data_IF_295904647874
#
_entry.id   IF_295904647874
#
_cell.length_a   1.000
_cell.length_b   1.000
_cell.length_c   1.000
_cell.angle_alpha   90.00
_cell.angle_beta   90.00
_cell.angle_gamma   90.00
#
_symmetry.space_group_name_H-M   'P 1'
#
loop_
_entity.id
_entity.type
_entity.pdbx_description
1 polymer ?
#
# COMPACT_ATOMS: atom_id res chain seq x y z
N UNK A 1 0.28 -10.25 -10.89
CA UNK A 1 -0.29 -10.74 -9.71
C UNK A 1 0.77 -10.57 -8.61
N UNK A 2 1.78 -10.43 -8.86
CA UNK A 2 2.85 -9.85 -7.99
C UNK A 2 3.79 -8.78 -8.08
N UNK A 3 3.14 -7.87 -6.91
CA UNK A 3 4.04 -6.92 -6.60
C UNK A 3 5.19 -6.37 -6.06
N UNK A 4 6.44 -5.50 -6.40
CA UNK A 4 7.88 -5.15 -6.40
C UNK A 4 7.80 -6.55 -6.85
N UNK A 5 8.05 -6.90 -8.15
CA UNK A 5 8.41 -8.06 -9.09
C UNK A 5 9.87 -7.96 -9.35
N UNK A 6 10.42 -6.37 -9.38
CA UNK A 6 11.75 -5.90 -9.15
C UNK A 6 12.52 -6.52 -8.16
N UNK A 7 11.98 -6.97 -6.78
CA UNK A 7 12.85 -7.24 -5.49
C UNK A 7 12.60 -8.72 -5.56
N UNK A 8 12.39 -9.46 -6.41
CA UNK A 8 12.27 -10.52 -5.98
C UNK A 8 13.85 -11.43 -6.08
N UNK A 9 14.61 -11.19 -6.24
CA UNK A 9 15.78 -11.39 -6.60
C UNK A 9 16.64 -10.96 -5.06
N UNK A 10 16.55 -10.14 -4.93
CA UNK A 10 16.83 -9.57 -4.03
C UNK A 10 16.37 -9.50 -2.37
N UNK A 11 15.74 -10.57 -2.48
CA UNK A 11 14.56 -11.34 -1.15
C UNK A 11 14.34 -10.11 -0.20
N UNK A 12 13.65 -8.77 -1.18
CA UNK A 12 12.78 -7.94 -0.72
C UNK A 12 11.61 -8.16 -0.39
N UNK A 13 10.73 -8.17 0.25
CA UNK A 13 8.85 -7.91 0.52
C UNK A 13 8.40 -7.71 -0.72
N UNK A 14 7.46 -8.57 -1.17
CA UNK A 14 6.66 -8.50 -1.67
C UNK A 14 5.03 -8.70 -1.72
N UNK A 15 4.46 -8.59 -2.55
CA UNK A 15 3.07 -9.11 -2.37
C UNK A 15 1.93 -9.31 -3.32
N UNK A 16 0.42 -9.34 -2.97
CA UNK A 16 -0.55 -8.71 -4.11
C UNK A 16 -1.98 -8.06 -3.75
N UNK A 17 -1.67 -7.29 -4.68
CA UNK A 17 -2.74 -6.15 -4.64
C UNK A 17 -4.10 -6.65 -5.46
N UNK A 18 -5.36 -6.77 -4.53
CA UNK A 18 -6.65 -6.67 -5.52
C UNK A 18 -7.52 -6.19 -4.84
N UNK A 19 -8.60 -5.35 -6.22
CA UNK A 19 -9.89 -5.09 -5.86
C UNK A 19 -11.19 -5.69 -6.55
N UNK A 20 -12.23 -5.32 -5.64
CA UNK A 20 -13.58 -6.23 -6.04
C UNK A 20 -14.27 -5.53 -6.43
N UNK A 21 -14.62 -5.61 -7.32
CA UNK A 21 -16.15 -4.74 -8.06
C UNK A 21 -17.32 -5.72 -8.21
N UNK A 22 -18.48 -5.05 -8.15
CA UNK A 22 -19.86 -5.33 -8.23
C UNK A 22 -19.83 -5.15 -9.83
N UNK A 23 -20.29 -6.15 -10.46
CA UNK A 23 -20.87 -6.21 -12.15
C UNK A 23 -21.95 -5.14 -11.75
N UNK A 24 -22.68 -3.95 -12.72
CA UNK A 24 -23.11 -2.92 -12.57
C UNK A 24 -24.47 -3.28 -13.95
N UNK A 25 -23.54 -4.16 -14.75
CA UNK A 25 -24.90 -4.18 -16.38
C UNK A 25 -25.39 -5.88 -16.11
N UNK A 26 -26.30 -6.27 -16.84
CA UNK A 26 -27.10 -7.30 -17.10
C UNK A 26 -26.61 -7.96 -18.34
N UNK A 27 -25.39 -7.20 -19.34
CA UNK A 27 -25.29 -8.06 -20.50
C UNK A 27 -24.55 -9.16 -20.00
N UNK A 28 -23.56 -9.70 -21.18
CA UNK A 28 -22.62 -10.82 -21.01
C UNK A 28 -21.49 -9.56 -20.40
N UNK A 29 -20.24 -10.32 -19.65
CA UNK A 29 -19.39 -9.75 -18.65
C UNK A 29 -18.55 -9.39 -19.55
N UNK A 30 -17.48 -8.18 -19.80
CA UNK A 30 -16.57 -7.95 -20.71
C UNK A 30 -15.66 -6.88 -19.98
N UNK A 31 -14.71 -6.50 -20.64
CA UNK A 31 -13.13 -5.86 -20.10
C UNK A 31 -14.30 -4.37 -19.69
N UNK A 32 -15.26 -3.59 -19.64
CA UNK A 32 -15.58 -2.67 -19.39
C UNK A 32 -16.05 -2.44 -17.97
N UNK A 33 -17.15 -3.73 -17.87
CA UNK A 33 -17.13 -4.34 -16.15
C UNK A 33 -15.94 -3.90 -15.14
N UNK A 34 -14.43 -3.70 -15.28
CA UNK A 34 -13.33 -3.25 -14.95
C UNK A 34 -12.94 -1.81 -14.68
N UNK A 35 -13.57 -1.35 -15.90
CA UNK A 35 -13.55 0.25 -16.27
C UNK A 35 -14.41 1.18 -15.20
N UNK A 36 -14.48 0.96 -13.59
CA UNK A 36 -15.15 1.40 -12.72
C UNK A 36 -14.20 2.21 -12.01
N UNK A 37 -14.63 3.48 -11.83
CA UNK A 37 -14.40 4.29 -10.83
C UNK A 37 -13.75 3.45 -9.39
N UNK A 38 -12.64 3.69 -8.82
CA UNK A 38 -12.66 3.03 -7.36
C UNK A 38 -13.35 3.14 -6.36
N UNK A 39 -13.86 4.07 -6.50
CA UNK A 39 -15.53 4.81 -5.75
C UNK A 39 -16.68 3.10 -5.08
N UNK A 40 -16.70 2.72 -6.06
CA UNK A 40 -17.37 1.37 -6.61
C UNK A 40 -16.95 -0.14 -6.37
N UNK A 41 -15.24 0.29 -5.50
CA UNK A 41 -15.06 -1.13 -4.87
C UNK A 41 -15.95 -1.42 -3.64
N UNK A 42 -16.06 -2.73 -3.42
CA UNK A 42 -16.74 -3.40 -2.74
C UNK A 42 -15.97 -3.75 -1.50
N UNK A 43 -14.69 -4.45 -2.10
CA UNK A 43 -13.72 -5.03 -1.11
C UNK A 43 -12.58 -4.81 -1.45
N UNK A 44 -11.58 -4.49 -1.04
CA UNK A 44 -10.24 -4.57 -1.73
C UNK A 44 -8.66 -4.92 -0.42
N UNK A 45 -7.87 -4.90 -0.85
CA UNK A 45 -6.91 -5.70 0.41
C UNK A 45 -5.80 -5.62 -0.75
N UNK A 46 -4.37 -5.93 0.47
CA UNK A 46 -3.40 -6.60 0.10
C UNK A 46 -2.83 -7.96 0.90
N UNK A 47 -2.13 -9.06 0.27
CA UNK A 47 -1.38 -9.68 0.79
C UNK A 47 0.26 -8.91 1.08
N UNK A 48 0.54 -8.71 1.86
CA UNK A 48 1.88 -8.79 2.21
C UNK A 48 3.01 -10.00 2.51
N UNK A 49 4.11 -10.46 1.51
CA UNK A 49 5.16 -11.69 1.77
C UNK A 49 6.33 -10.55 2.27
N UNK A 50 6.00 -10.04 3.29
CA UNK A 50 7.48 -10.29 4.26
C UNK A 50 7.86 -11.12 4.95
N UNK A 51 8.63 -10.65 6.44
CA UNK A 51 9.26 -11.03 7.20
C UNK A 51 7.88 -12.42 7.94
N UNK A 52 6.88 -11.98 7.85
CA UNK A 52 5.72 -12.74 7.85
C UNK A 52 4.58 -12.44 6.66
N UNK A 53 3.64 -13.13 6.85
CA UNK A 53 2.68 -13.13 6.18
C UNK A 53 1.32 -12.60 6.39
N UNK A 54 1.01 -11.53 5.87
CA UNK A 54 -0.13 -10.14 6.12
C UNK A 54 -1.09 -10.59 5.10
N UNK A 55 -2.46 -10.37 5.11
CA UNK A 55 -3.56 -10.08 4.67
C UNK A 55 -4.08 -9.02 4.75
N UNK A 56 -4.13 -7.76 4.52
CA UNK A 56 -5.03 -6.44 4.69
C UNK A 56 -6.34 -6.58 4.01
N UNK A 57 -7.41 -6.20 4.37
CA UNK A 57 -8.70 -6.35 3.88
C UNK A 57 -9.68 -5.04 4.51
N UNK A 58 -10.55 -4.51 3.51
CA UNK A 58 -11.54 -3.60 3.95
C UNK A 58 -12.37 -3.95 3.26
N UNK A 59 -13.83 -4.18 3.67
CA UNK A 59 -15.08 -4.52 3.01
C UNK A 59 -16.20 -2.98 3.05
N UNK A 60 -15.38 -1.97 3.14
CA UNK A 60 -15.89 -0.52 3.60
C UNK A 60 -16.52 -0.23 4.63
N UNK A 61 -16.24 -0.93 5.64
CA UNK A 61 -16.40 -0.81 7.05
C UNK A 61 -15.43 -0.94 8.12
N UNK A 62 -13.98 -0.24 7.79
CA UNK A 62 -12.89 -0.24 8.18
C UNK A 62 -11.75 -1.44 7.82
N UNK A 63 -10.77 -0.98 8.73
CA UNK A 63 -9.30 -2.03 7.75
C UNK A 63 -9.02 -2.65 8.86
N UNK A 64 -9.28 -4.14 8.43
CA UNK A 64 -8.30 -5.19 9.28
C UNK A 64 -7.26 -5.88 8.63
N UNK A 65 -6.45 -6.67 9.73
CA UNK A 65 -4.97 -7.64 9.27
C UNK A 65 -5.23 -8.57 9.89
N UNK A 66 -4.73 -9.61 8.87
CA UNK A 66 -4.59 -10.93 9.46
C UNK A 66 -3.57 -11.23 9.25
N UNK A 67 -2.49 -11.99 9.99
CA UNK A 67 -1.89 -12.56 10.03
C UNK A 67 -1.99 -14.19 9.42
N UNK A 68 -1.27 -14.55 8.83
CA UNK A 68 -0.82 -16.32 8.29
C UNK A 68 -0.14 -16.94 9.64
N UNK A 69 -0.92 -18.17 9.98
CA UNK A 69 -0.46 -18.89 10.93
C UNK A 69 0.06 -20.07 9.96
N UNK A 70 1.44 -20.32 9.64
CA UNK A 70 1.70 -21.50 8.66
C UNK A 70 1.76 -22.78 9.29
N UNK A 71 1.48 -22.84 10.21
CA UNK A 71 1.42 -24.59 11.37
C UNK A 71 0.04 -24.69 10.83
N UNK A 72 -0.97 -23.67 10.77
CA UNK A 72 -2.65 -24.04 10.28
C UNK A 72 -3.04 -24.16 9.34
N UNK A 73 -2.23 -22.86 8.01
CA UNK A 73 -3.02 -22.70 7.11
C UNK A 73 -4.14 -21.68 7.30
N UNK A 74 -4.30 -20.97 8.26
CA UNK A 74 -5.01 -19.76 8.92
C UNK A 74 -4.58 -18.75 8.87
N UNK A 75 -5.66 -17.62 8.41
CA UNK A 75 -5.37 -16.14 8.65
C UNK A 75 -6.29 -15.81 9.35
N UNK A 76 -5.49 -15.35 10.95
CA UNK A 76 -6.05 -15.05 12.32
C UNK A 76 -5.59 -13.50 12.67
N UNK A 77 -6.62 -13.25 13.01
CA UNK A 77 -7.02 -11.39 12.92
C UNK A 77 -6.18 -10.93 14.10
N UNK A 78 -5.25 -10.28 13.75
CA UNK A 78 -4.22 -9.63 14.68
C UNK A 78 -4.79 -8.42 14.87
N UNK A 79 -4.87 -7.01 13.91
CA UNK A 79 -5.07 -5.56 14.32
C UNK A 79 -6.49 -5.43 13.52
N UNK A 80 -7.80 -4.74 14.91
CA UNK A 80 -9.06 -4.84 13.95
C UNK A 80 -9.34 -3.52 13.92
N UNK A 81 -10.03 -2.69 12.86
CA UNK A 81 -10.37 -1.78 12.22
C UNK A 81 -9.30 -0.14 12.64
N UNK A 82 -8.65 -0.68 11.77
CA UNK A 82 -6.82 -0.08 11.90
C UNK A 82 -7.13 1.17 10.95
N UNK A 83 -6.69 2.38 11.85
CA UNK A 83 -6.79 3.48 11.26
C UNK A 83 -4.89 4.21 11.56
N UNK A 84 -5.19 5.18 10.81
CA UNK A 84 -3.41 5.52 10.47
C UNK A 84 -3.18 6.76 11.18
N UNK A 85 -2.08 7.07 11.73
CA UNK A 85 -1.70 8.24 12.22
C UNK A 85 -2.36 8.97 11.51
N UNK A 86 -3.00 11.06 12.08
CA UNK A 86 -3.15 12.03 11.88
C UNK A 86 -1.98 12.57 11.04
N UNK A 87 -0.44 12.61 11.42
CA UNK A 87 0.77 13.01 11.25
C UNK A 87 2.08 11.94 11.70
N UNK A 88 2.17 11.30 10.11
CA UNK A 88 4.05 10.61 10.50
C UNK A 88 5.13 11.56 10.57
N UNK A 89 6.12 10.29 10.73
CA UNK A 89 7.76 11.23 10.74
C UNK A 89 8.09 10.46 9.62
N UNK A 90 8.11 10.11 8.87
CA UNK A 90 8.55 9.17 7.43
C UNK A 90 7.80 9.68 6.01
N UNK A 91 8.73 9.76 5.02
CA UNK A 91 8.60 9.75 4.08
C UNK A 91 9.10 8.71 3.12
N UNK A 92 8.29 8.25 1.92
CA UNK A 92 8.73 7.46 1.31
C UNK A 92 8.60 7.69 -0.11
N UNK A 93 9.52 7.61 -0.69
CA UNK A 93 9.81 8.27 -2.47
C UNK A 93 11.22 7.63 -3.67
N UNK A 94 11.49 7.46 -4.22
CA UNK A 94 12.37 7.37 -5.06
C UNK A 94 13.20 8.70 -5.56
N UNK A 95 14.08 9.15 -4.57
CA UNK A 95 15.00 10.24 -5.02
C UNK A 95 16.10 10.38 -5.92
N UNK A 96 16.10 9.01 -6.88
CA UNK A 96 17.13 9.00 -8.13
C UNK A 96 15.96 9.93 -9.18
N UNK A 97 14.99 10.19 -8.64
CA UNK A 97 14.19 10.53 -9.75
C UNK A 97 14.32 11.99 -9.37
N UNK A 98 14.95 12.76 -8.89
CA UNK A 98 15.21 14.04 -8.15
C UNK A 98 14.85 15.15 -9.83
N UNK A 99 16.17 15.11 -10.99
CA UNK A 99 15.99 15.55 -11.55
C UNK A 99 14.71 15.88 -12.65
N UNK A 100 13.32 14.71 -11.90
CA UNK A 100 12.09 15.03 -12.79
C UNK A 100 11.45 15.56 -11.83
N UNK A 101 11.67 15.88 -10.96
CA UNK A 101 10.32 16.30 -9.59
C UNK A 101 9.75 17.59 -10.18
N UNK A 102 8.21 17.53 -10.13
CA UNK A 102 7.86 18.80 -10.23
C UNK A 102 8.24 19.90 -8.65
N UNK A 103 8.29 20.97 -8.64
CA UNK A 103 9.45 21.96 -7.88
C UNK A 103 8.40 21.47 -6.84
N UNK A 104 6.86 21.47 -6.52
CA UNK A 104 6.23 21.09 -5.52
C UNK A 104 6.61 20.08 -4.37
N UNK A 105 7.34 18.96 -4.86
CA UNK A 105 7.55 17.46 -4.45
C UNK A 105 9.62 17.89 -3.93
N UNK A 106 9.86 19.14 -4.49
CA UNK A 106 11.26 18.86 -4.20
C UNK A 106 11.44 20.18 -3.07
N UNK A 107 10.41 20.87 -3.02
CA UNK A 107 10.05 22.07 -1.90
C UNK A 107 9.63 21.03 -1.30
N UNK A 108 8.45 20.22 -1.29
CA UNK A 108 8.28 19.29 0.17
C UNK A 108 9.25 18.48 0.76
N UNK A 109 9.87 17.83 -0.44
CA UNK A 109 11.45 17.16 0.62
C UNK A 109 12.30 17.41 1.19
N UNK A 110 12.68 19.30 0.79
CA UNK A 110 13.11 20.27 1.89
C UNK A 110 13.25 20.19 2.73
N UNK A 111 11.79 20.88 2.45
CA UNK A 111 10.87 21.02 4.34
C UNK A 111 10.45 19.62 5.31
N UNK A 112 10.98 18.13 4.50
CA UNK A 112 10.88 17.02 5.55
C UNK A 112 12.29 17.08 5.57
N UNK A 113 13.20 17.10 4.95
CA UNK A 113 14.79 17.28 5.34
C UNK A 113 15.19 18.13 6.32
N UNK A 114 14.53 19.19 6.03
CA UNK A 114 15.55 20.50 7.07
C UNK A 114 14.09 21.41 7.19
N UNK A 115 13.67 20.77 8.39
CA UNK A 115 12.57 21.45 9.09
C UNK A 115 13.26 22.94 9.67
N UNK A 116 11.94 24.16 9.17
CA UNK A 116 12.68 25.65 10.14
C UNK A 116 12.09 25.57 11.43
N UNK A 117 10.45 25.00 11.52
CA UNK A 117 9.78 25.06 12.83
C UNK A 117 10.75 24.34 14.30
N UNK A 118 11.75 24.09 13.58
CA UNK A 118 13.04 23.54 15.37
C UNK A 118 12.32 21.91 15.44
N UNK A 119 11.04 21.40 14.63
CA UNK A 119 10.75 19.81 13.98
C UNK A 119 12.41 19.04 14.05
N UNK A 120 12.12 17.64 14.27
CA UNK A 120 13.24 16.88 14.05
C UNK A 120 12.86 16.27 12.22
N UNK A 121 14.00 16.23 11.16
CA UNK A 121 13.62 15.87 10.21
C UNK A 121 13.04 14.39 10.46
N UNK A 122 11.94 14.31 9.23
CA UNK A 122 11.70 13.05 8.68
C UNK A 122 12.41 12.08 8.49
N UNK A 123 12.78 10.63 9.21
CA UNK A 123 13.10 9.35 8.50
C UNK A 123 12.59 9.22 6.97
N UNK A 124 13.76 8.99 5.78
CA UNK A 124 13.70 8.53 4.70
C UNK A 124 13.37 7.12 4.95
N UNK A 125 12.42 6.72 3.70
CA UNK A 125 12.11 4.98 3.62
C UNK A 125 11.93 4.52 2.35
N UNK A 126 12.58 4.27 1.65
CA UNK A 126 11.88 3.49 0.27
C UNK A 126 12.70 1.98 0.04
N UNK A 127 11.51 0.95 0.35
CA UNK A 127 11.58 -0.20 0.16
C UNK A 127 11.30 -0.38 -1.54
N UNK A 128 11.00 -0.23 -2.37
CA UNK A 128 10.64 -0.15 -3.75
C UNK A 128 9.73 -0.76 -4.28
N UNK A 129 8.78 -1.85 -3.07
CA UNK A 129 7.80 -2.50 -3.76
C UNK A 129 6.84 -2.00 -2.93
N UNK A 130 5.51 -1.39 -3.81
CA UNK A 130 4.58 -0.50 -3.23
C UNK A 130 3.68 -1.04 -1.94
N UNK A 131 3.43 -2.20 -2.17
CA UNK A 131 2.80 -2.58 -0.77
C UNK A 131 3.44 -3.19 0.96
N UNK A 132 5.21 -2.41 0.60
CA UNK A 132 5.73 -2.34 1.70
C UNK A 132 6.51 -1.38 2.41
#
# INVERSE_FOLDING_TARGET
PLDGSSNIDCLVSIGTIFAIYRKTTDDEPNERDALQSGRHIVAAGYALYGSATMMVLSTGQGVNCFMLDPSIGEFILTDKDVKIKKRGKIYSLNEGFAQHFYPDVTEYLKKKKYPEDGSAPYGGRYVGSMVA
#
